data_IF_686957761232
#
_entry.id   IF_686957761232
#
_cell.length_a   1.000
_cell.length_b   1.000
_cell.length_c   1.000
_cell.angle_alpha   90.00
_cell.angle_beta   90.00
_cell.angle_gamma   90.00
#
_symmetry.space_group_name_H-M   'P 1'
#
loop_
_entity.id
_entity.type
_entity.pdbx_description
1 polymer ?
#
# COMPACT_ATOMS: atom_id res chain seq x y z
N UNK A 1 -16.25 7.12 -7.82
CA UNK A 1 -15.62 8.26 -7.15
C UNK A 1 -14.17 7.54 -7.47
N UNK A 2 -13.79 6.40 -6.07
CA UNK A 2 -12.48 5.77 -5.84
C UNK A 2 -11.98 5.08 -7.37
N UNK A 3 -12.96 4.54 -7.89
CA UNK A 3 -12.59 3.44 -9.24
C UNK A 3 -12.06 4.62 -10.42
N UNK A 4 -12.33 6.20 -10.08
CA UNK A 4 -12.21 7.04 -11.45
C UNK A 4 -11.43 8.30 -11.05
N UNK A 5 -10.70 8.45 -9.37
CA UNK A 5 -10.34 9.28 -8.88
C UNK A 5 -9.87 10.73 -9.40
N UNK A 6 -9.47 10.35 -10.90
CA UNK A 6 -8.56 11.34 -12.01
C UNK A 6 -9.62 12.24 -12.63
N UNK A 7 -10.86 11.71 -12.43
CA UNK A 7 -12.40 12.51 -12.87
C UNK A 7 -12.86 13.37 -11.74
N UNK A 8 -13.26 14.79 -12.66
CA UNK A 8 -14.14 15.56 -11.99
C UNK A 8 -15.67 15.56 -10.90
N UNK A 9 -14.86 15.06 -9.85
CA UNK A 9 -16.56 14.78 -8.96
C UNK A 9 -16.99 15.69 -8.01
N UNK A 10 -17.63 16.93 -8.76
CA UNK A 10 -18.28 17.96 -7.69
C UNK A 10 -18.99 17.44 -6.97
N UNK A 11 -19.55 18.57 -5.57
CA UNK A 11 -20.50 17.77 -5.13
C UNK A 11 -22.11 17.75 -5.27
N UNK A 12 -22.27 18.43 -6.53
CA UNK A 12 -23.48 18.63 -7.26
C UNK A 12 -23.64 17.12 -7.82
N UNK A 13 -22.75 16.70 -8.86
CA UNK A 13 -22.89 15.44 -9.40
C UNK A 13 -23.08 13.95 -8.44
N UNK A 14 -22.11 14.31 -7.66
CA UNK A 14 -22.37 13.37 -6.51
C UNK A 14 -23.58 13.39 -5.44
N UNK A 15 -24.41 14.18 -5.53
CA UNK A 15 -25.69 14.46 -4.80
C UNK A 15 -26.83 14.38 -5.86
N UNK A 16 -26.69 14.33 -6.95
CA UNK A 16 -27.75 14.11 -8.39
C UNK A 16 -27.95 12.71 -8.16
N UNK A 17 -26.19 12.08 -8.43
CA UNK A 17 -26.58 10.70 -8.53
C UNK A 17 -26.89 9.88 -7.11
N UNK A 18 -26.90 10.69 -6.04
CA UNK A 18 -27.39 9.99 -5.05
C UNK A 18 -29.11 10.06 -4.81
N UNK A 19 -29.45 11.37 -5.62
CA UNK A 19 -30.67 11.62 -5.16
C UNK A 19 -31.27 12.70 -3.99
N UNK A 20 -30.13 13.45 -3.46
CA UNK A 20 -29.86 14.01 -2.30
C UNK A 20 -29.81 15.64 -2.67
N UNK A 21 -29.72 16.49 -1.75
CA UNK A 21 -29.54 18.05 -1.69
C UNK A 21 -28.09 17.85 -1.91
N UNK A 22 -27.27 18.60 -2.69
CA UNK A 22 -25.75 19.09 -1.86
C UNK A 22 -25.43 18.49 -0.35
N UNK A 23 -26.37 19.88 -0.17
CA UNK A 23 -26.06 19.79 1.72
C UNK A 23 -25.80 18.38 2.41
N UNK A 24 -27.07 17.52 1.83
CA UNK A 24 -27.36 16.66 2.54
C UNK A 24 -26.22 15.53 2.15
N UNK A 25 -25.97 15.54 0.99
CA UNK A 25 -24.69 14.40 0.74
C UNK A 25 -23.64 14.97 1.16
N UNK A 26 -22.94 16.23 1.65
CA UNK A 26 -21.88 16.22 2.16
C UNK A 26 -21.79 16.01 3.13
N UNK A 27 -22.93 16.46 4.38
CA UNK A 27 -22.63 16.38 5.83
C UNK A 27 -23.14 14.88 6.20
N UNK A 28 -24.01 13.79 5.20
CA UNK A 28 -24.11 12.23 4.89
C UNK A 28 -22.70 11.38 4.71
N UNK A 29 -22.15 12.13 3.63
CA UNK A 29 -20.59 11.75 3.60
C UNK A 29 -19.34 11.99 4.47
N UNK A 30 -19.51 13.09 4.81
CA UNK A 30 -18.50 13.50 5.93
C UNK A 30 -18.81 12.82 7.69
N UNK A 31 -19.96 12.23 8.00
CA UNK A 31 -20.35 11.24 8.96
C UNK A 31 -19.80 10.02 8.60
N UNK A 32 -20.27 9.34 7.30
CA UNK A 32 -19.67 8.01 6.85
C UNK A 32 -17.99 8.07 6.47
N UNK A 33 -17.39 8.71 6.25
CA UNK A 33 -16.06 8.59 5.78
C UNK A 33 -15.10 9.52 6.77
N UNK A 34 -15.75 10.41 7.94
CA UNK A 34 -14.97 11.38 8.50
C UNK A 34 -14.52 12.43 8.35
N UNK A 35 -14.14 12.56 6.99
CA UNK A 35 -13.67 13.68 6.01
C UNK A 35 -14.55 14.38 4.72
N UNK A 36 -15.07 15.61 5.02
CA UNK A 36 -15.92 15.83 3.70
C UNK A 36 -15.07 15.67 1.97
N UNK A 37 -16.05 15.32 1.07
CA UNK A 37 -16.05 14.81 -0.51
C UNK A 37 -14.73 15.10 -1.26
N UNK A 38 -14.66 16.56 -0.72
CA UNK A 38 -13.61 16.89 -1.32
C UNK A 38 -12.37 17.09 -1.06
N UNK A 39 -12.26 16.57 0.42
CA UNK A 39 -11.01 16.39 0.74
C UNK A 39 -11.10 15.12 0.80
N UNK A 40 -11.76 13.85 0.58
CA UNK A 40 -11.60 12.21 0.57
C UNK A 40 -10.60 12.58 -0.99
N UNK A 41 -11.69 12.89 -2.07
CA UNK A 41 -10.95 12.98 -3.67
C UNK A 41 -9.58 13.41 -3.79
N UNK A 42 -9.23 14.43 -2.95
CA UNK A 42 -7.60 14.96 -2.89
C UNK A 42 -7.10 13.36 -2.30
N UNK A 43 -7.26 13.10 -1.17
CA UNK A 43 -6.14 12.10 -0.87
C UNK A 43 -6.53 10.40 -1.86
N UNK A 44 -7.42 10.57 -2.96
CA UNK A 44 -7.78 9.14 -3.20
C UNK A 44 -6.69 9.81 -4.69
N UNK A 45 -6.55 11.34 -5.51
CA UNK A 45 -5.71 11.34 -6.05
C UNK A 45 -4.23 11.27 -6.15
N UNK A 46 -3.78 11.44 -4.45
CA UNK A 46 -2.42 11.41 -4.00
C UNK A 46 -1.87 9.81 -4.06
N UNK A 47 -2.74 8.76 -3.66
CA UNK A 47 -2.62 7.15 -3.27
C UNK A 47 -2.46 6.99 -4.63
N UNK A 48 -3.09 7.22 -5.81
CA UNK A 48 -2.77 7.00 -7.06
C UNK A 48 -1.13 7.48 -7.51
N UNK A 49 -1.42 8.97 -7.10
CA UNK A 49 -0.06 9.32 -7.97
C UNK A 49 1.03 8.81 -6.82
N UNK A 50 1.14 8.25 -5.95
CA UNK A 50 2.30 7.46 -4.91
C UNK A 50 2.20 5.82 -5.66
N UNK A 51 1.20 5.07 -6.39
CA UNK A 51 1.47 4.21 -6.92
C UNK A 51 2.26 4.44 -8.49
N UNK A 52 1.58 5.38 -8.88
CA UNK A 52 2.49 5.91 -10.41
C UNK A 52 3.56 6.36 -10.00
N UNK A 53 4.22 6.84 -9.22
CA UNK A 53 5.77 7.33 -9.12
C UNK A 53 6.29 6.07 -8.52
N UNK A 54 5.81 5.24 -8.12
CA UNK A 54 6.35 3.68 -7.62
C UNK A 54 6.56 2.54 -8.95
N UNK A 55 5.35 2.96 -9.39
CA UNK A 55 5.53 1.50 -10.64
C UNK A 55 5.80 2.21 -11.80
N UNK A 56 5.76 3.52 -12.42
CA UNK A 56 5.89 3.37 -13.85
C UNK A 56 7.07 5.17 -13.59
N UNK A 57 7.53 4.81 -14.73
CA UNK A 57 8.69 5.82 -15.02
C UNK A 57 8.10 7.47 -15.69
N UNK A 58 6.59 7.63 -15.79
CA UNK A 58 6.27 8.71 -16.43
C UNK A 58 6.73 10.09 -15.12
N UNK A 59 6.98 11.43 -15.74
CA UNK A 59 7.27 12.39 -15.42
C UNK A 59 6.39 12.73 -14.69
N UNK A 60 6.68 13.85 -13.02
CA UNK A 60 5.77 14.09 -12.26
C UNK A 60 4.90 14.94 -12.91
N UNK A 61 5.01 16.02 -13.76
CA UNK A 61 4.26 16.55 -14.62
C UNK A 61 3.02 15.79 -14.73
N UNK A 62 3.03 14.59 -15.81
CA UNK A 62 2.20 14.05 -16.22
C UNK A 62 1.12 12.97 -15.37
N UNK A 63 2.38 12.44 -14.20
CA UNK A 63 1.37 11.96 -13.02
C UNK A 63 0.15 13.08 -12.15
N UNK A 64 0.94 14.19 -12.47
CA UNK A 64 -0.05 15.34 -11.77
C UNK A 64 -1.33 15.40 -12.53
N UNK A 65 -1.02 15.39 -14.11
CA UNK A 65 -2.53 15.57 -15.25
C UNK A 65 -3.15 14.32 -15.06
N UNK A 66 -2.47 12.84 -14.93
CA UNK A 66 -3.25 11.99 -14.92
C UNK A 66 -3.66 11.63 -13.74
N UNK A 67 -3.75 11.98 -12.56
CA UNK A 67 -4.39 11.92 -11.46
C UNK A 67 -5.24 13.04 -10.91
N UNK A 68 -5.51 13.88 -12.01
CA UNK A 68 -6.27 14.59 -12.10
C UNK A 68 -6.09 16.34 -11.71
N UNK A 69 -4.79 16.70 -11.51
CA UNK A 69 -4.49 18.09 -11.27
C UNK A 69 -4.35 19.28 -12.08
N UNK A 70 -5.46 20.07 -12.29
CA UNK A 70 -4.78 21.34 -13.45
C UNK A 70 -3.23 22.05 -13.12
N UNK A 71 -2.88 22.18 -11.67
CA UNK A 71 -2.03 22.72 -11.87
C UNK A 71 -0.81 22.05 -10.28
N UNK A 72 0.67 21.63 -11.15
CA UNK A 72 1.92 21.31 -10.52
C UNK A 72 1.97 22.15 -9.23
N UNK A 73 1.43 23.43 -9.05
CA UNK A 73 1.72 23.90 -7.75
C UNK A 73 1.31 23.56 -6.94
N UNK A 74 -0.40 23.13 -7.19
CA UNK A 74 -1.14 23.00 -6.35
C UNK A 74 -1.31 21.38 -5.80
N UNK A 75 -0.50 20.20 -6.80
CA UNK A 75 -0.66 18.82 -6.46
C UNK A 75 0.64 18.97 -5.69
N UNK A 76 1.91 19.59 -5.97
CA UNK A 76 3.05 19.37 -5.48
C UNK A 76 2.89 20.06 -3.88
N UNK A 77 2.07 21.12 -3.46
CA UNK A 77 1.74 20.93 -2.33
C UNK A 77 0.74 20.65 -1.42
N UNK A 78 0.19 19.60 -2.03
CA UNK A 78 -1.29 18.51 -1.40
C UNK A 78 -0.69 17.53 -1.42
N UNK A 79 0.00 17.09 -2.24
CA UNK A 79 1.12 16.28 -2.15
C UNK A 79 1.88 15.77 -0.76
N UNK A 80 2.51 16.83 -0.81
CA UNK A 80 3.80 17.19 0.77
C UNK A 80 2.89 17.16 1.87
N UNK A 81 1.68 17.70 1.96
CA UNK A 81 0.68 17.60 2.65
C UNK A 81 0.09 16.65 3.65
N UNK A 82 -0.31 15.63 2.48
CA UNK A 82 -0.62 14.37 2.90
C UNK A 82 0.12 13.27 2.80
N UNK A 83 1.64 13.36 2.35
CA UNK A 83 2.29 12.65 2.21
C UNK A 83 3.67 12.61 3.03
N UNK A 84 3.60 13.94 3.73
CA UNK A 84 4.81 14.59 4.26
C UNK A 84 6.43 14.56 3.30
N UNK A 85 6.62 13.95 2.21
CA UNK A 85 7.18 14.39 0.95
C UNK A 85 6.69 14.77 0.17
N UNK A 86 8.04 15.36 -0.75
CA UNK A 86 7.47 15.98 -2.35
C UNK A 86 7.65 14.59 -3.28
N UNK A 87 6.93 14.59 -4.16
CA UNK A 87 7.05 13.73 -5.81
C UNK A 87 8.47 13.09 -6.19
N UNK A 88 9.01 13.80 -6.06
CA UNK A 88 10.64 13.52 -6.66
C UNK A 88 11.23 13.19 -5.48
N UNK A 89 11.18 12.87 -4.08
CA UNK A 89 11.65 12.53 -3.06
C UNK A 89 10.95 11.19 -2.80
N UNK A 90 9.69 11.08 -3.09
CA UNK A 90 9.23 9.59 -2.96
C UNK A 90 9.73 8.82 -3.80
N UNK A 91 9.39 9.27 -5.17
CA UNK A 91 9.83 8.19 -6.17
C UNK A 91 11.62 7.81 -6.05
N UNK A 92 12.46 8.69 -5.46
CA UNK A 92 13.74 8.30 -5.03
C UNK A 92 13.74 7.21 -4.05
N UNK A 93 13.44 7.47 -2.86
CA UNK A 93 12.30 7.02 -1.70
C UNK A 93 12.15 5.37 -2.28
N UNK A 94 11.30 5.70 -2.88
CA UNK A 94 10.11 4.09 -3.22
C UNK A 94 11.43 3.47 -4.29
N UNK A 95 12.38 3.34 -4.95
CA UNK A 95 13.29 3.04 -6.00
C UNK A 95 14.50 2.08 -5.05
N UNK A 96 15.15 3.31 -4.26
CA UNK A 96 15.85 2.41 -3.03
C UNK A 96 15.44 1.87 -2.27
N UNK A 97 14.41 1.42 -2.10
CA UNK A 97 13.38 0.45 -1.14
C UNK A 97 13.97 -0.36 -2.07
N UNK A 98 13.25 -0.81 -3.58
CA UNK A 98 13.11 -1.82 -4.41
C UNK A 98 14.44 -1.95 -4.59
N UNK A 99 15.31 -1.26 -4.95
CA UNK A 99 16.91 -1.98 -4.57
C UNK A 99 17.33 -2.52 -3.60
N UNK A 100 17.16 -1.92 -2.65
CA UNK A 100 17.60 -2.84 -1.37
C UNK A 100 16.30 -4.24 -1.54
N UNK A 101 15.63 -4.23 -1.95
CA UNK A 101 14.84 -5.72 -1.64
C UNK A 101 15.36 -6.64 -3.13
N UNK A 102 16.11 -5.97 -4.24
CA UNK A 102 16.61 -6.89 -4.72
C UNK A 102 17.91 -7.27 -4.51
N UNK A 103 18.58 -7.02 -3.45
CA UNK A 103 19.66 -7.00 -2.77
C UNK A 103 19.53 -8.42 -1.80
N UNK A 104 18.38 -8.37 -1.19
CA UNK A 104 17.60 -9.87 -0.38
C UNK A 104 17.39 -11.04 -1.15
N UNK A 105 17.64 -12.19 -0.97
CA UNK A 105 17.59 -13.35 -1.57
C UNK A 105 16.10 -13.48 -1.64
N UNK A 106 15.19 -13.91 -2.50
CA UNK A 106 14.06 -13.66 -2.59
C UNK A 106 13.20 -14.62 -0.88
N UNK A 107 14.22 -16.08 -1.35
CA UNK A 107 14.33 -16.83 -0.21
C UNK A 107 14.07 -16.03 1.49
N UNK A 108 14.48 -15.14 1.92
CA UNK A 108 14.74 -14.49 3.13
C UNK A 108 13.56 -13.18 3.17
N UNK A 109 13.14 -12.54 1.98
CA UNK A 109 11.90 -12.19 1.66
C UNK A 109 10.72 -12.63 2.05
N UNK A 110 10.82 -13.99 1.69
CA UNK A 110 9.35 -14.54 1.24
C UNK A 110 9.55 -15.45 2.98
N UNK A 111 10.25 -15.50 3.38
CA UNK A 111 10.59 -15.95 5.11
C UNK A 111 9.73 -14.70 6.04
N UNK A 112 10.30 -13.24 5.93
CA UNK A 112 9.72 -12.35 6.61
C UNK A 112 8.60 -12.17 5.99
N UNK A 113 7.66 -12.19 4.90
CA UNK A 113 6.73 -12.43 4.82
C UNK A 113 5.83 -13.53 5.30
N UNK A 114 6.11 -14.48 5.54
CA UNK A 114 5.38 -15.66 6.31
C UNK A 114 4.15 -15.01 6.87
N UNK A 115 2.95 -15.46 6.93
CA UNK A 115 1.67 -15.32 7.72
C UNK A 115 2.66 -16.34 9.09
N UNK A 116 2.15 -16.15 10.49
CA UNK A 116 2.42 -16.40 11.83
C UNK A 116 1.46 -17.75 11.23
N UNK A 117 1.68 -19.11 10.58
CA UNK A 117 1.10 -20.21 10.28
C UNK A 117 2.06 -20.88 11.53
N UNK A 118 1.10 -21.05 12.74
CA UNK A 118 0.86 -21.73 14.02
C UNK A 118 0.55 -23.80 13.72
N UNK A 119 0.17 -23.68 12.24
CA UNK A 119 -0.32 -24.92 11.83
C UNK A 119 1.01 -25.55 10.90
N UNK A 120 2.24 -25.54 11.02
CA UNK A 120 2.81 -26.51 9.93
C UNK A 120 2.63 -27.81 10.04
N UNK A 121 1.96 -28.50 9.13
CA UNK A 121 1.83 -29.91 9.30
C UNK A 121 2.74 -31.17 9.13
N UNK A 122 4.26 -30.33 9.56
CA UNK A 122 4.86 -30.96 9.76
C UNK A 122 5.17 -31.47 11.02
N UNK A 123 4.89 -30.67 11.83
CA UNK A 123 5.00 -31.37 13.61
C UNK A 123 4.06 -32.50 13.68
N UNK A 124 3.18 -32.73 12.89
CA UNK A 124 2.08 -34.39 12.86
C UNK A 124 3.16 -35.63 12.75
N UNK A 125 4.37 -35.22 11.56
CA UNK A 125 5.00 -36.26 11.34
C UNK A 125 6.18 -36.47 11.99
N UNK A 126 6.51 -35.80 12.63
CA UNK A 126 8.00 -36.26 14.09
C UNK A 126 7.71 -36.86 15.55
N UNK A 127 6.02 -36.48 15.35
CA UNK A 127 5.40 -37.36 16.72
C UNK A 127 5.42 -38.95 16.53
N UNK A 128 5.23 -39.32 15.25
CA UNK A 128 5.14 -40.68 15.12
C UNK A 128 6.42 -41.35 14.90
N UNK A 129 6.91 -40.96 14.82
CA UNK A 129 8.79 -41.60 14.68
C UNK A 129 9.94 -41.15 16.05
N UNK A 130 9.21 -41.23 17.65
CA UNK A 130 9.96 -41.38 18.22
C UNK A 130 10.34 -42.84 18.68
N UNK A 131 10.76 -43.85 18.16
CA UNK A 131 10.67 -45.33 18.56
C UNK A 131 12.26 -45.86 18.69
N UNK A 132 13.39 -45.10 20.14
CA UNK A 132 13.95 -46.58 20.25
C UNK A 132 15.33 -46.11 19.57
N UNK A 133 16.09 -45.65 20.43
CA UNK A 133 17.60 -45.77 20.00
C UNK A 133 18.36 -45.51 21.28
N UNK A 134 18.68 -46.46 21.72
CA UNK A 134 19.49 -46.64 23.71
C UNK A 134 20.80 -46.00 23.05
N UNK A 135 21.98 -46.07 23.94
CA UNK A 135 23.08 -45.18 23.16
C UNK A 135 24.09 -46.31 23.95
N UNK A 136 24.71 -47.36 23.62
CA UNK A 136 25.60 -48.24 23.78
C UNK A 136 26.73 -47.95 23.75
N UNK A 137 27.54 -47.65 25.02
CA UNK A 137 29.09 -47.12 25.29
C UNK A 137 29.98 -48.44 25.18
N UNK A 138 31.00 -48.14 23.69
CA UNK A 138 32.09 -48.99 23.95
C UNK A 138 33.41 -47.73 23.65
N UNK A 139 34.23 -47.42 24.70
CA UNK A 139 35.87 -48.40 25.42
C UNK A 139 36.37 -49.02 24.52
N UNK A 140 37.59 -47.61 24.18
CA UNK A 140 39.06 -47.91 24.06
C UNK A 140 39.60 -48.59 23.19
N UNK A 141 41.43 -48.48 23.13
CA UNK A 141 42.28 -48.52 22.50
C UNK A 141 42.57 -48.86 21.23
N UNK A 142 43.49 -48.52 20.16
CA UNK A 142 45.13 -48.65 20.59
C UNK A 142 45.74 -47.54 20.38
#
# INVERSE_FOLDING_TARGET
MDASSHEDWPVRRLAEVSGVSEAHFARSFKRAFGIPPHRYLLTRRIEQAVTLLRDTDLSITDIAFVTGWESLGTFGRIFRDITGHSPGAMRIESRAAIAALDRVPACVLKAAQRPDLTIAVLEKRRRGAKGTVRPSSTKEVT
#
